data_IF_174093141096
#
_entry.id   IF_174093141096
#
_cell.length_a   1.000
_cell.length_b   1.000
_cell.length_c   1.000
_cell.angle_alpha   90.00
_cell.angle_beta   90.00
_cell.angle_gamma   90.00
#
_symmetry.space_group_name_H-M   'P 1'
#
loop_
_entity.id
_entity.type
_entity.pdbx_description
1 polymer ?
#
# COMPACT_ATOMS: atom_id res chain seq x y z
N UNK A 1 -2.38 17.78 1.04
CA UNK A 1 -3.21 18.74 2.11
C UNK A 1 -4.15 19.02 1.94
N UNK A 2 -5.60 18.69 2.12
CA UNK A 2 -6.86 19.91 1.61
C UNK A 2 -7.05 21.30 2.72
N UNK A 3 -7.42 21.82 1.83
CA UNK A 3 -7.78 23.79 2.24
C UNK A 3 -8.32 23.02 3.89
N UNK A 4 -8.78 22.46 4.17
CA UNK A 4 -9.36 21.96 5.67
C UNK A 4 -7.95 21.47 6.59
N UNK A 5 -7.47 21.03 6.01
CA UNK A 5 -6.10 20.39 6.61
C UNK A 5 -5.19 21.85 7.62
N UNK A 6 -4.95 22.99 6.16
CA UNK A 6 -5.03 24.27 6.46
C UNK A 6 -5.36 25.33 7.21
N UNK A 7 -6.89 25.22 6.92
CA UNK A 7 -7.25 25.57 8.46
C UNK A 7 -7.23 25.45 10.00
N UNK A 8 -7.78 23.71 9.68
CA UNK A 8 -7.26 23.39 10.90
C UNK A 8 -5.99 23.55 11.44
N UNK A 9 -5.07 23.15 10.59
CA UNK A 9 -3.69 23.45 11.65
C UNK A 9 -3.61 24.93 12.16
N UNK A 10 -3.67 25.79 10.84
CA UNK A 10 -3.92 27.39 11.47
C UNK A 10 -4.81 27.62 12.87
N UNK A 11 -5.91 26.96 12.90
CA UNK A 11 -6.46 27.16 14.71
C UNK A 11 -6.02 25.81 15.18
N UNK A 12 -5.17 25.47 15.19
CA UNK A 12 -4.33 24.95 16.45
C UNK A 12 -5.35 23.26 16.21
N UNK A 13 -6.27 22.75 15.54
CA UNK A 13 -6.58 21.98 15.72
C UNK A 13 -5.75 20.44 15.01
N UNK A 14 -5.23 19.09 15.30
CA UNK A 14 -4.52 18.32 14.89
C UNK A 14 -5.49 17.83 13.96
N UNK A 15 -4.62 17.33 12.84
CA UNK A 15 -5.65 16.41 11.28
C UNK A 15 -5.34 15.30 11.82
N UNK A 16 -6.26 14.41 11.08
CA UNK A 16 -6.74 13.14 11.56
C UNK A 16 -5.72 11.96 11.24
N UNK A 17 -4.91 12.22 10.44
CA UNK A 17 -3.49 11.51 10.63
C UNK A 17 -2.56 11.70 11.54
N UNK A 18 -2.44 12.84 12.65
CA UNK A 18 -1.76 13.23 13.39
C UNK A 18 -2.53 12.08 14.92
N UNK A 19 -3.67 12.13 14.72
CA UNK A 19 -4.44 11.65 15.89
C UNK A 19 -4.49 9.69 15.71
N UNK A 20 -4.56 9.47 14.62
CA UNK A 20 -4.24 8.13 14.32
C UNK A 20 -2.73 8.09 14.83
N UNK A 21 -1.10 8.56 14.14
CA UNK A 21 -0.24 8.18 15.08
C UNK A 21 -0.58 8.31 15.95
N UNK A 22 -0.75 9.33 17.26
CA UNK A 22 -1.02 9.16 18.48
C UNK A 22 -1.38 8.09 19.25
N UNK A 23 -2.49 7.71 18.29
CA UNK A 23 -3.28 6.16 18.26
C UNK A 23 -2.20 5.07 18.71
N UNK A 24 -1.75 4.95 17.14
CA UNK A 24 -0.90 4.03 17.33
C UNK A 24 0.26 4.10 18.05
N UNK A 25 0.83 4.87 18.33
CA UNK A 25 2.20 4.88 19.45
C UNK A 25 2.23 4.83 20.44
N UNK A 26 0.62 4.62 21.20
CA UNK A 26 0.59 4.13 22.52
C UNK A 26 0.77 2.89 23.02
N UNK A 27 1.35 2.49 24.13
CA UNK A 27 1.86 0.98 24.57
C UNK A 27 0.88 0.34 24.53
N UNK A 28 -0.35 0.65 24.90
CA UNK A 28 -1.40 -0.42 24.61
C UNK A 28 -1.37 -0.57 23.28
N UNK A 29 -1.11 0.16 22.24
CA UNK A 29 -1.06 -0.79 20.85
C UNK A 29 0.42 -1.02 20.44
N UNK A 30 1.23 -0.73 21.01
CA UNK A 30 2.73 -1.77 20.97
C UNK A 30 2.53 -3.36 21.95
N UNK A 31 1.44 -3.49 22.58
CA UNK A 31 1.50 -4.48 23.41
C UNK A 31 0.53 -5.68 22.72
N UNK A 32 -0.22 -5.25 21.73
CA UNK A 32 -1.17 -6.36 21.16
C UNK A 32 -0.01 -6.34 19.86
N UNK A 33 -0.69 -7.70 19.65
CA UNK A 33 0.38 -8.76 18.69
C UNK A 33 0.57 -7.93 17.08
N UNK A 34 0.82 -7.13 17.17
CA UNK A 34 0.77 -6.43 15.81
C UNK A 34 2.38 -6.21 15.33
N UNK A 35 2.52 -6.41 14.23
CA UNK A 35 3.74 -6.43 13.11
C UNK A 35 4.13 -5.18 13.41
N UNK A 36 5.21 -4.77 13.36
CA UNK A 36 6.57 -3.51 12.85
C UNK A 36 7.20 -4.32 12.30
N UNK A 37 7.33 -3.36 10.66
CA UNK A 37 8.52 -3.26 9.81
C UNK A 37 9.05 -2.38 9.56
N UNK A 38 10.20 -1.85 9.92
CA UNK A 38 10.51 -0.60 9.48
C UNK A 38 10.94 -0.23 7.38
N UNK A 39 10.22 0.69 7.27
CA UNK A 39 10.38 1.04 6.16
C UNK A 39 11.87 2.28 5.23
N UNK A 40 12.90 2.55 6.20
CA UNK A 40 13.53 3.58 5.84
C UNK A 40 13.10 4.94 5.66
N UNK A 41 13.98 5.91 5.71
CA UNK A 41 13.60 7.22 5.69
C UNK A 41 12.85 7.39 7.00
N UNK A 42 12.64 7.12 8.22
CA UNK A 42 11.79 7.05 9.00
C UNK A 42 9.87 6.88 8.72
N UNK A 43 10.18 6.02 8.14
CA UNK A 43 8.73 5.46 7.31
C UNK A 43 8.79 3.94 8.19
N UNK A 44 7.13 3.33 8.45
CA UNK A 44 7.27 2.19 9.16
C UNK A 44 5.51 1.22 8.80
N UNK A 45 5.37 0.40 8.44
CA UNK A 45 4.25 -0.24 8.54
C UNK A 45 3.66 -1.09 9.58
N UNK A 46 2.84 -0.78 10.51
CA UNK A 46 2.44 -1.16 11.52
C UNK A 46 0.89 -1.91 11.04
N UNK A 47 0.61 -3.29 11.74
CA UNK A 47 -0.79 -3.79 11.61
C UNK A 47 -1.22 -5.36 12.10
N UNK A 48 -2.40 -5.02 12.27
CA UNK A 48 -2.61 -6.41 12.70
C UNK A 48 -2.76 -7.75 11.65
N UNK A 49 -1.95 -8.71 11.91
CA UNK A 49 -1.46 -10.37 11.20
C UNK A 49 -2.38 -10.98 11.95
N UNK A 50 -3.20 -12.22 10.99
CA UNK A 50 -3.84 -13.21 11.37
C UNK A 50 -3.17 -14.37 10.40
N UNK A 51 -2.65 -15.43 11.50
CA UNK A 51 -1.97 -16.86 10.54
C UNK A 51 -1.06 -16.11 9.82
N UNK A 52 -0.19 -15.06 10.36
CA UNK A 52 0.86 -15.12 9.67
C UNK A 52 0.54 -13.45 8.06
N UNK A 53 -1.00 -13.28 8.07
CA UNK A 53 -1.16 -11.98 6.61
C UNK A 53 -1.89 -11.15 7.40
N UNK A 54 -1.26 -9.86 6.76
CA UNK A 54 -1.65 -9.24 7.15
C UNK A 54 -3.42 -8.59 6.89
N UNK A 55 -4.12 -8.43 7.95
CA UNK A 55 -5.21 -8.11 8.27
C UNK A 55 -6.03 -6.87 7.71
N UNK A 56 -4.83 -5.47 8.63
CA UNK A 56 -5.28 -4.30 8.26
C UNK A 56 -3.68 -3.66 8.96
N UNK A 57 -3.60 -3.00 8.14
CA UNK A 57 -2.18 -1.83 8.30
C UNK A 57 -2.42 -0.96 7.52
N UNK A 58 -1.23 -0.13 8.86
CA UNK A 58 -0.79 1.75 8.81
C UNK A 58 0.17 2.10 8.34
N UNK A 59 0.56 2.92 7.34
CA UNK A 59 1.71 3.18 6.96
C UNK A 59 2.01 4.88 8.19
N UNK A 60 2.94 4.31 8.76
CA UNK A 60 3.37 5.41 9.79
C UNK A 60 4.72 6.46 9.39
N UNK A 61 4.50 7.81 9.42
CA UNK A 61 5.51 8.43 9.27
C UNK A 61 6.24 9.17 10.41
N UNK A 62 7.12 8.96 10.88
CA UNK A 62 7.51 9.19 12.21
C UNK A 62 8.39 10.57 11.94
N UNK A 63 8.69 10.80 10.83
CA UNK A 63 9.08 13.18 10.58
C UNK A 63 8.23 13.44 11.27
N UNK A 64 6.94 13.41 10.23
CA UNK A 64 5.90 14.01 10.10
C UNK A 64 4.63 13.81 10.98
N UNK A 65 4.99 12.66 12.23
CA UNK A 65 4.07 11.89 12.93
C UNK A 65 2.63 11.81 12.78
N UNK A 66 2.47 11.64 11.44
CA UNK A 66 1.61 11.30 10.80
C UNK A 66 1.53 9.74 10.55
N UNK A 67 0.26 9.01 10.61
CA UNK A 67 -0.27 7.57 9.83
C UNK A 67 -0.93 7.85 9.40
N UNK A 68 -1.62 6.85 8.70
CA UNK A 68 -2.41 6.37 6.91
C UNK A 68 -2.78 5.32 7.46
N UNK A 69 -4.25 4.92 7.53
CA UNK A 69 -4.66 3.67 6.89
C UNK A 69 -4.08 3.09 5.95
N UNK A 70 -3.76 2.54 5.40
CA UNK A 70 -3.53 1.92 3.92
C UNK A 70 -4.12 0.61 3.60
N UNK A 71 -4.25 -0.49 4.63
CA UNK A 71 -5.47 -1.68 4.36
C UNK A 71 -6.03 -1.58 5.64
N UNK A 72 -7.79 -1.55 5.01
CA UNK A 72 -8.14 -1.88 6.03
C UNK A 72 -8.75 -3.33 6.56
N UNK A 73 -9.57 -4.11 7.65
CA UNK A 73 -10.15 -4.87 8.09
C UNK A 73 -10.53 -5.74 7.30
N UNK A 74 -11.33 -5.38 5.87
CA UNK A 74 -11.61 -6.41 4.90
C UNK A 74 -10.56 -6.29 3.41
N UNK A 75 -9.38 -6.20 3.94
CA UNK A 75 -8.56 -6.38 3.04
C UNK A 75 -8.18 -5.30 1.81
N UNK A 76 -8.79 -4.10 2.25
CA UNK A 76 -9.33 -3.13 0.99
C UNK A 76 -8.19 -2.55 1.09
N UNK A 77 -7.46 -1.49 -0.17
CA UNK A 77 -6.64 -0.31 -0.12
C UNK A 77 -7.24 0.77 0.00
N UNK A 78 -7.18 1.41 1.38
CA UNK A 78 -7.50 2.66 1.78
C UNK A 78 -7.14 4.04 0.80
N UNK A 79 -6.16 4.03 0.58
CA UNK A 79 -5.18 4.97 0.00
C UNK A 79 -5.23 5.16 -1.28
N UNK A 80 -5.67 4.13 -2.15
CA UNK A 80 -6.08 3.77 -3.81
C UNK A 80 -7.06 3.56 -4.27
N UNK A 81 -7.15 4.75 -5.45
CA UNK A 81 -8.97 4.87 -6.03
C UNK A 81 -8.20 3.46 -7.48
N UNK A 82 -9.50 4.18 -7.77
CA UNK A 82 -9.87 3.47 -9.37
C UNK A 82 -8.98 4.39 -10.18
N UNK A 83 -8.75 5.47 -10.06
CA UNK A 83 -7.97 6.46 -10.83
C UNK A 83 -6.63 6.36 -10.87
N UNK A 84 -5.84 5.65 -9.86
CA UNK A 84 -4.60 5.69 -9.57
C UNK A 84 -4.45 4.02 -9.87
N UNK A 85 -5.19 3.47 -11.06
CA UNK A 85 -4.80 2.37 -11.15
C UNK A 85 -5.08 2.81 -13.28
N UNK A 86 -4.08 2.45 -13.63
CA UNK A 86 -3.52 1.96 -15.22
C UNK A 86 -4.33 1.04 -16.19
N UNK A 87 -5.62 0.93 -16.37
CA UNK A 87 -6.25 0.10 -16.37
C UNK A 87 -6.44 0.00 -18.46
N UNK A 88 -5.81 0.94 -18.79
CA UNK A 88 -4.87 0.25 -20.38
C UNK A 88 -4.12 -1.10 -20.23
N UNK A 89 -2.98 -0.88 -19.20
CA UNK A 89 -1.95 -2.06 -18.91
C UNK A 89 -2.91 -3.28 -18.48
N UNK A 90 -4.00 -3.31 -17.82
CA UNK A 90 -5.22 -4.54 -17.65
C UNK A 90 -5.83 -4.95 -18.51
N UNK A 91 -5.60 -4.43 -19.97
CA UNK A 91 -6.97 -4.62 -21.01
C UNK A 91 -7.15 -6.03 -21.26
N UNK A 92 -5.73 -7.11 -21.42
CA UNK A 92 -5.23 -8.08 -21.41
C UNK A 92 -5.82 -8.89 -20.41
N UNK A 93 -5.62 -8.57 -19.29
CA UNK A 93 -5.58 -9.66 -18.29
C UNK A 93 -6.92 -10.34 -18.34
N UNK A 94 -7.10 -11.42 -17.35
CA UNK A 94 -8.14 -12.21 -17.36
C UNK A 94 -9.13 -11.02 -16.54
N UNK A 95 -10.75 -11.48 -17.03
CA UNK A 95 -12.20 -10.77 -16.22
C UNK A 95 -12.18 -10.72 -14.97
N UNK A 96 -12.15 -11.62 -14.29
CA UNK A 96 -11.64 -11.85 -12.91
C UNK A 96 -10.74 -11.08 -12.20
N UNK A 97 -9.40 -10.86 -13.27
CA UNK A 97 -8.47 -10.35 -12.19
C UNK A 97 -8.70 -8.89 -12.72
N UNK A 98 -9.06 -8.38 -13.51
CA UNK A 98 -10.04 -7.01 -13.25
C UNK A 98 -10.98 -6.84 -12.57
N UNK A 99 -11.76 -7.15 -12.98
CA UNK A 99 -12.91 -7.37 -11.28
C UNK A 99 -12.19 -7.11 -9.58
N UNK A 100 -11.02 -8.14 -9.26
CA UNK A 100 -10.90 -7.73 -7.97
C UNK A 100 -10.09 -6.49 -8.39
N UNK A 101 -9.33 -6.30 -9.22
CA UNK A 101 -7.89 -4.64 -9.45
C UNK A 101 -9.46 -3.95 -9.17
N UNK A 102 -10.56 -3.58 -9.95
CA UNK A 102 -11.76 -2.56 -9.15
C UNK A 102 -12.48 -2.87 -7.85
N UNK A 103 -12.43 -4.18 -7.68
CA UNK A 103 -12.91 -4.14 -6.04
C UNK A 103 -11.55 -3.46 -4.84
N UNK A 104 -10.58 -3.12 -5.23
CA UNK A 104 -9.22 -2.97 -4.54
C UNK A 104 -8.86 -3.47 -3.73
N UNK A 105 -9.55 -5.16 -3.51
CA UNK A 105 -9.45 -5.51 -2.85
C UNK A 105 -7.79 -6.47 -3.11
N UNK A 106 -7.24 -6.49 -1.71
CA UNK A 106 -6.04 -7.34 -2.15
C UNK A 106 -5.99 -8.82 -1.58
N UNK A 107 -5.19 -9.42 -2.28
CA UNK A 107 -5.02 -11.14 -2.39
C UNK A 107 -3.60 -11.00 -1.27
N UNK A 108 -3.35 -11.89 -0.48
CA UNK A 108 -2.28 -11.99 0.29
C UNK A 108 -1.04 -11.17 0.28
N UNK A 109 -0.68 -11.30 -1.05
CA UNK A 109 1.06 -10.48 -1.09
C UNK A 109 0.76 -9.25 -1.82
N UNK A 110 1.09 -8.24 -1.30
CA UNK A 110 1.40 -7.05 -1.20
C UNK A 110 2.12 -6.20 -0.37
N UNK A 111 3.11 -6.32 -0.86
CA UNK A 111 4.76 -5.33 -0.38
C UNK A 111 4.92 -3.58 -0.48
N UNK A 112 4.97 -3.23 0.74
CA UNK A 112 5.88 -1.84 0.83
C UNK A 112 6.94 -2.12 0.23
N UNK A 113 7.66 -1.81 -0.27
CA UNK A 113 9.25 -1.57 -0.08
C UNK A 113 9.74 -0.49 0.65
N UNK A 114 11.10 -0.72 0.96
CA UNK A 114 11.63 0.59 1.74
C UNK A 114 11.17 1.50 1.15
N UNK A 115 11.51 2.44 1.43
CA UNK A 115 11.46 4.19 0.90
C UNK A 115 12.70 4.09 0.65
N UNK A 116 12.72 5.12 -0.80
CA UNK A 116 13.82 5.24 -1.35
C UNK A 116 13.89 7.02 -2.05
N UNK A 117 14.53 8.28 -1.78
CA UNK A 117 14.54 9.35 -2.40
C UNK A 117 13.03 9.57 -2.03
N UNK A 118 12.03 9.47 -1.33
CA UNK A 118 10.69 9.32 -0.72
C UNK A 118 9.38 8.80 -1.10
N UNK A 119 10.10 7.53 -1.97
CA UNK A 119 8.97 7.10 -2.13
C UNK A 119 9.32 5.55 -2.07
N UNK A 120 7.83 5.04 -2.07
CA UNK A 120 8.51 3.33 -1.98
C UNK A 120 7.68 2.75 -3.31
N UNK A 121 8.00 1.70 -3.89
CA UNK A 121 7.52 0.73 -4.47
C UNK A 121 6.44 0.02 -4.18
N UNK A 122 5.00 -0.10 -4.35
CA UNK A 122 3.96 -0.73 -3.94
C UNK A 122 3.71 -2.33 -4.99
N UNK A 123 3.47 -3.42 -4.75
CA UNK A 123 3.57 -4.11 -5.22
C UNK A 123 1.80 -4.90 -4.73
N UNK A 124 1.38 -5.43 -5.63
CA UNK A 124 -0.19 -5.77 -5.51
C UNK A 124 -0.30 -7.12 -6.52
N UNK A 125 -0.56 -8.28 -5.72
CA UNK A 125 -0.87 -9.70 -6.25
C UNK A 125 -2.09 -9.35 -6.48
N UNK A 126 -2.79 -9.82 -7.79
CA UNK A 126 -4.37 -9.86 -8.23
C UNK A 126 -4.54 -11.58 -8.40
N UNK A 127 -4.61 -12.85 -7.76
CA UNK A 127 -5.27 -13.99 -8.10
C UNK A 127 -6.22 -13.72 -9.15
N UNK A 128 -6.47 -14.59 -10.35
CA UNK A 128 -7.57 -14.42 -11.18
C UNK A 128 -8.55 -15.51 -10.22
N UNK A 129 -8.13 -16.80 -10.35
CA UNK A 129 -9.13 -17.75 -10.15
C UNK A 129 -9.37 -18.11 -8.21
N UNK A 130 -8.92 -16.87 -7.37
CA UNK A 130 -9.24 -17.04 -6.20
C UNK A 130 -9.17 -17.97 -5.30
N UNK A 131 -8.96 -19.22 -6.04
CA UNK A 131 -8.98 -20.68 -5.80
C UNK A 131 -7.67 -20.18 -4.76
N UNK A 132 -7.28 -21.34 -3.13
CA UNK A 132 -6.70 -21.09 -2.80
C UNK A 132 -6.78 -23.19 -3.00
N UNK A 133 -5.98 -23.71 -3.05
CA UNK A 133 -5.47 -24.94 -2.98
C UNK A 133 -4.71 -25.41 -1.57
N UNK A 134 -5.56 -26.19 -0.49
CA UNK A 134 -5.13 -26.37 0.72
C UNK A 134 -5.00 -28.03 -0.18
N UNK A 135 -3.25 -27.90 -0.25
CA UNK A 135 -2.84 -29.34 -0.55
C UNK A 135 -2.80 -30.29 0.99
N UNK A 136 -2.62 -31.18 1.15
CA UNK A 136 -2.40 -32.04 2.27
C UNK A 136 -1.56 -32.02 3.16
N UNK A 137 -0.85 -30.88 3.09
CA UNK A 137 0.26 -30.37 4.65
C UNK A 137 -0.29 -28.94 4.65
N UNK A 138 -1.01 -28.68 3.93
CA UNK A 138 -2.45 -27.39 4.64
C UNK A 138 -2.35 -25.79 3.97
N UNK A 139 -1.29 -25.42 3.16
CA UNK A 139 -0.76 -24.45 2.11
C UNK A 139 -0.18 -24.88 0.98
N UNK A 140 -1.26 -24.85 0.10
CA UNK A 140 -0.76 -24.71 -1.67
C UNK A 140 -0.65 -23.27 -2.17
N UNK A 141 -0.16 -22.65 -2.62
CA UNK A 141 0.10 -21.91 -4.17
C UNK A 141 0.24 -22.26 -5.27
N UNK A 142 -0.96 -21.93 -5.98
CA UNK A 142 -0.18 -21.95 -7.29
C UNK A 142 0.36 -21.19 -7.97
N UNK A 143 1.83 -21.72 -7.79
CA UNK A 143 2.58 -20.30 -8.60
C UNK A 143 2.14 -19.94 -10.12
N UNK A 144 1.52 -20.31 -10.60
CA UNK A 144 1.31 -20.74 -12.62
C UNK A 144 0.07 -19.16 -13.06
N UNK A 145 -0.51 -18.76 -11.93
CA UNK A 145 -1.27 -17.71 -12.11
C UNK A 145 -1.28 -16.46 -11.34
N UNK A 146 -0.62 -16.08 -10.55
CA UNK A 146 0.24 -15.02 -10.04
C UNK A 146 0.21 -13.64 -10.68
N UNK A 147 -0.99 -12.57 -11.06
CA UNK A 147 -0.41 -11.71 -11.41
C UNK A 147 0.09 -10.23 -10.60
N UNK A 148 0.76 -9.60 -11.07
CA UNK A 148 1.19 -8.76 -9.99
C UNK A 148 0.83 -7.35 -10.72
N UNK A 149 0.59 -6.62 -10.05
CA UNK A 149 0.86 -4.66 -10.82
C UNK A 149 1.39 -3.85 -9.46
N UNK A 150 2.20 -3.21 -10.27
CA UNK A 150 3.27 -2.40 -9.43
C UNK A 150 2.85 -0.64 -9.56
N UNK A 151 2.91 -0.01 -8.28
CA UNK A 151 2.73 1.99 -8.45
C UNK A 151 3.64 1.77 -7.46
N UNK A 152 3.95 3.23 -7.29
CA UNK A 152 4.35 3.93 -6.28
C UNK A 152 3.83 4.60 -5.10
N UNK A 153 4.03 4.72 -3.96
CA UNK A 153 3.76 5.96 -2.75
C UNK A 153 4.63 7.11 -2.45
N UNK A 154 3.90 8.06 -2.00
CA UNK A 154 4.48 8.89 -1.23
C UNK A 154 4.38 8.95 0.42
N UNK A 155 5.69 9.31 0.95
CA UNK A 155 5.46 9.65 2.25
C UNK A 155 4.50 9.58 3.19
N UNK A 156 2.99 10.04 2.60
CA UNK A 156 1.76 10.16 2.76
C UNK A 156 0.83 9.19 2.49
N UNK A 157 1.21 8.21 1.82
CA UNK A 157 0.23 7.13 1.52
C UNK A 157 -0.41 7.94 0.27
N UNK A 158 0.23 8.55 -0.40
CA UNK A 158 -0.50 9.11 -1.64
C UNK A 158 -0.06 8.22 -2.75
N UNK A 159 -0.68 7.71 -3.71
CA UNK A 159 -0.04 7.16 -5.04
C UNK A 159 0.42 8.36 -5.90
N UNK A 160 1.48 8.30 -6.32
CA UNK A 160 2.62 9.30 -7.27
C UNK A 160 2.95 8.54 -8.63
N UNK A 161 3.04 7.43 -8.60
CA UNK A 161 2.43 6.43 -10.10
C UNK A 161 1.34 5.61 -10.10
N UNK A 162 1.02 5.37 -11.16
CA UNK A 162 -0.16 4.80 -11.22
C UNK A 162 0.26 3.12 -11.13
N UNK A 163 -0.84 2.25 -10.47
CA UNK A 163 -0.81 0.43 -10.84
C UNK A 163 -0.72 0.43 -11.85
N UNK A 164 0.19 -0.45 -12.19
CA UNK A 164 0.09 -1.05 -13.88
C UNK A 164 0.63 -2.25 -13.78
N UNK A 165 0.55 -3.52 -14.82
CA UNK A 165 0.98 -4.58 -14.96
C UNK A 165 2.13 -4.10 -15.98
N UNK A 166 3.57 -5.01 -15.26
CA UNK A 166 4.83 -4.52 -16.13
C UNK A 166 5.38 -5.88 -17.07
N UNK A 167 4.76 -6.72 -17.25
CA UNK A 167 4.74 -8.11 -17.54
C UNK A 167 6.36 -8.56 -17.40
N UNK A 168 6.92 -8.85 -16.49
CA UNK A 168 8.44 -9.20 -16.07
C UNK A 168 9.55 -8.04 -16.69
N UNK A 169 9.17 -6.94 -16.66
CA UNK A 169 10.02 -6.20 -17.45
C UNK A 169 11.04 -5.29 -16.32
N UNK A 170 11.79 -5.60 -15.34
CA UNK A 170 12.75 -4.73 -14.71
C UNK A 170 13.33 -3.48 -14.94
N UNK A 171 13.57 -3.12 -16.20
CA UNK A 171 13.61 -2.13 -16.70
C UNK A 171 12.67 -1.29 -16.83
N UNK A 172 11.35 -1.42 -16.66
CA UNK A 172 10.09 -0.40 -16.26
C UNK A 172 9.75 -0.17 -15.16
N UNK A 173 9.86 -0.70 -14.55
CA UNK A 173 10.27 -0.78 -12.88
C UNK A 173 10.74 0.53 -12.09
N UNK A 174 12.12 0.35 -12.79
CA UNK A 174 13.33 1.28 -12.93
C UNK A 174 12.86 2.63 -13.35
N UNK A 175 12.43 2.84 -14.55
CA UNK A 175 11.59 4.06 -14.86
C UNK A 175 10.28 4.41 -14.01
N UNK A 176 9.45 3.78 -13.67
CA UNK A 176 8.65 3.71 -12.67
C UNK A 176 9.19 4.49 -11.46
N UNK A 177 10.31 4.04 -10.81
CA UNK A 177 10.67 4.84 -9.88
C UNK A 177 11.09 5.96 -9.57
N UNK A 178 12.18 5.72 -11.35
CA UNK A 178 12.76 7.49 -11.48
C UNK A 178 11.69 8.62 -11.42
N UNK A 179 10.41 8.16 -12.26
CA UNK A 179 9.03 9.27 -12.44
C UNK A 179 8.75 9.96 -11.44
N UNK A 180 8.67 8.92 -9.98
CA UNK A 180 8.17 8.86 -9.07
C UNK A 180 9.02 9.66 -7.89
N UNK A 181 10.12 9.62 -8.26
CA UNK A 181 11.25 10.41 -7.04
C UNK A 181 10.80 11.84 -7.97
N UNK A 182 11.28 11.83 -9.28
CA UNK A 182 10.76 13.27 -9.94
C UNK A 182 9.50 13.97 -9.26
N UNK A 183 8.58 13.45 -9.53
CA UNK A 183 7.23 13.92 -9.02
C UNK A 183 7.50 14.17 -7.38
N UNK A 184 7.92 13.48 -6.82
CA UNK A 184 7.55 14.19 -5.64
C UNK A 184 9.35 15.42 -5.51
N UNK A 185 10.04 14.79 -5.81
CA UNK A 185 11.02 16.52 -5.77
C UNK A 185 10.46 17.54 -6.21
N UNK A 186 9.42 17.30 -7.26
CA UNK A 186 8.88 18.96 -8.02
C UNK A 186 8.05 19.35 -7.08
N UNK A 187 7.84 18.62 -6.12
CA UNK A 187 6.67 19.04 -5.15
C UNK A 187 7.00 19.80 -3.48
N UNK A 188 8.64 19.73 -3.50
CA UNK A 188 9.41 20.02 -2.35
C UNK A 188 9.79 21.39 -2.75
#
# INVERSE_FOLDING_TARGET
MSIYDKISKMLGHESDAEKLYKVLNTDEYKERPYEYSDLGEGMAVIGETMWGWWKHRFLINHNTKCAYEFMDKDQRLVTVTEDDIDWESLKNLPEDAIGRARALSFHFHSFIRHFENGVAEVSWQINPDGRYYMDDDGFGMTDDDEIEIYGFIDQNAKVVVKFKNINEHYGELDKMRKEAEQIVKSRQ
#
